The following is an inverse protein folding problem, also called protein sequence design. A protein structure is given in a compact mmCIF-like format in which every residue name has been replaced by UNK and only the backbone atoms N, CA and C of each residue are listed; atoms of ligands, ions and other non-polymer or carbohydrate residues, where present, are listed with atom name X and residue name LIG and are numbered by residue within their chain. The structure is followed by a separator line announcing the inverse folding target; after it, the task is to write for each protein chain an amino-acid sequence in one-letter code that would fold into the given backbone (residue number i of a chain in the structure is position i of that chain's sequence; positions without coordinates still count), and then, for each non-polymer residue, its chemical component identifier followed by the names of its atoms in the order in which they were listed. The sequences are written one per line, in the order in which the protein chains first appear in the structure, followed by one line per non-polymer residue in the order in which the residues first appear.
data_IF_401830592096
#
_entry.id   IF_401830592096
#
_cell.length_a   1.000
_cell.length_b   1.000
_cell.length_c   1.000
_cell.angle_alpha   90.00
_cell.angle_beta   90.00
_cell.angle_gamma   90.00
#
_symmetry.space_group_name_H-M   'P 1'
#
loop_
_entity.id
_entity.type
_entity.pdbx_description
1 polymer ?
#
# COMPACT_ATOMS: atom_id res chain seq x y z
N UNK A 1 -45.38 -56.01 9.55
CA UNK A 1 -45.28 -54.95 8.70
C UNK A 1 -44.29 -54.22 9.11
N UNK A 2 -43.00 -54.13 8.34
CA UNK A 2 -41.75 -53.60 8.80
C UNK A 2 -41.76 -51.99 8.56
N UNK A 3 -41.68 -50.73 8.97
CA UNK A 3 -41.61 -49.86 8.76
C UNK A 3 -40.17 -49.29 8.68
N UNK A 4 -39.74 -49.37 7.72
CA UNK A 4 -38.29 -48.84 7.19
C UNK A 4 -38.21 -47.16 7.83
N UNK A 5 -37.50 -46.95 8.57
CA UNK A 5 -37.21 -45.35 9.03
C UNK A 5 -36.53 -45.26 8.05
N UNK A 6 -36.52 -44.63 6.92
CA UNK A 6 -35.56 -43.94 6.00
C UNK A 6 -34.95 -42.85 6.68
N UNK A 7 -33.98 -43.32 7.12
CA UNK A 7 -32.48 -42.30 7.52
C UNK A 7 -31.86 -41.30 6.23
N UNK A 8 -33.20 -40.20 6.30
CA UNK A 8 -32.56 -39.32 5.40
C UNK A 8 -30.60 -38.83 5.26
N UNK A 9 -30.31 -38.73 4.53
CA UNK A 9 -28.62 -38.07 5.17
C UNK A 9 -28.42 -36.81 5.33
N UNK A 10 -28.21 -36.84 6.78
CA UNK A 10 -27.96 -35.61 7.30
C UNK A 10 -27.16 -34.65 6.65
N UNK A 11 -27.46 -34.26 5.45
CA UNK A 11 -26.22 -33.09 4.64
C UNK A 11 -26.08 -31.78 5.91
N UNK A 12 -24.53 -32.21 5.88
CA UNK A 12 -24.09 -31.50 6.73
C UNK A 12 -23.87 -29.81 6.72
N UNK A 13 -24.50 -29.22 7.46
CA UNK A 13 -24.90 -27.61 7.49
C UNK A 13 -23.86 -27.01 7.40
N UNK A 14 -22.33 -27.35 7.04
CA UNK A 14 -21.13 -26.63 6.56
C UNK A 14 -21.22 -26.95 5.20
N UNK A 15 -20.22 -25.79 4.79
CA UNK A 15 -19.42 -26.24 3.39
C UNK A 15 -17.95 -25.24 3.48
N UNK A 16 -16.97 -25.75 2.75
CA UNK A 16 -16.17 -24.47 2.50
C UNK A 16 -16.00 -23.96 1.08
N UNK A 17 -15.22 -22.94 0.57
CA UNK A 17 -14.97 -22.50 -0.24
C UNK A 17 -14.03 -21.92 -0.68
N UNK A 18 -13.23 -21.75 -1.47
CA UNK A 18 -11.96 -20.49 -1.34
C UNK A 18 -12.80 -19.15 -1.24
N UNK A 19 -12.35 -17.84 -0.51
CA UNK A 19 -12.91 -16.85 -1.02
C UNK A 19 -12.09 -15.77 -2.23
N UNK A 20 -13.43 -15.44 -2.41
CA UNK A 20 -12.86 -13.63 -3.28
C UNK A 20 -13.23 -12.80 -2.98
N UNK A 21 -12.33 -11.84 -3.64
CA UNK A 21 -12.72 -10.33 -2.84
C UNK A 21 -13.78 -9.66 -2.62
N UNK A 22 -14.85 -10.36 -2.86
CA UNK A 22 -16.50 -9.82 -2.55
C UNK A 22 -16.77 -10.06 -0.92
N UNK A 23 -15.97 -11.07 -0.39
CA UNK A 23 -16.17 -11.56 1.06
C UNK A 23 -16.28 -10.94 1.41
N UNK A 24 -14.53 -10.02 1.55
CA UNK A 24 -14.27 -9.27 2.63
C UNK A 24 -15.03 -8.40 3.25
N UNK A 25 -16.04 -7.93 3.21
CA UNK A 25 -17.03 -7.29 4.31
C UNK A 25 -17.32 -8.24 4.88
N UNK A 26 -17.90 -9.60 4.60
CA UNK A 26 -18.27 -10.86 5.59
C UNK A 26 -16.91 -11.55 6.70
N UNK A 27 -15.90 -10.98 6.25
CA UNK A 27 -14.45 -11.85 6.53
C UNK A 27 -13.57 -10.83 7.65
N UNK A 28 -14.19 -9.62 7.64
CA UNK A 28 -13.88 -8.83 8.35
C UNK A 28 -13.91 -8.39 9.61
N UNK A 29 -14.94 -8.65 10.01
CA UNK A 29 -15.62 -8.75 11.69
C UNK A 29 -14.55 -9.80 12.14
N UNK A 30 -14.82 -10.94 11.21
CA UNK A 30 -14.12 -12.64 11.93
C UNK A 30 -12.89 -12.04 12.32
N UNK A 31 -11.97 -11.52 11.77
CA UNK A 31 -10.64 -11.51 11.27
C UNK A 31 -10.35 -10.19 12.63
N UNK A 32 -11.65 -9.28 12.89
CA UNK A 32 -11.22 -7.90 14.08
C UNK A 32 -11.49 -9.43 15.54
N UNK A 33 -12.16 -10.37 15.52
CA UNK A 33 -12.93 -11.05 16.50
C UNK A 33 -11.24 -11.67 16.41
N UNK A 34 -10.85 -12.09 15.79
CA UNK A 34 -9.54 -12.58 15.89
C UNK A 34 -8.58 -12.10 16.53
N UNK A 35 -8.31 -10.88 15.83
CA UNK A 35 -7.40 -10.14 16.60
C UNK A 35 -7.70 -9.34 18.43
N UNK A 36 -8.83 -9.56 18.70
CA UNK A 36 -9.35 -9.28 19.91
C UNK A 36 -8.99 -10.24 20.60
N UNK A 37 -9.64 -11.49 20.55
CA UNK A 37 -9.21 -12.84 21.12
C UNK A 37 -7.76 -13.07 21.25
N UNK A 38 -6.92 -12.64 20.00
CA UNK A 38 -5.31 -13.04 20.15
C UNK A 38 -4.33 -11.57 21.41
N UNK A 39 -5.39 -10.14 21.16
CA UNK A 39 -4.26 -9.44 22.40
C UNK A 39 -4.82 -9.82 23.94
N UNK A 40 -5.91 -10.40 24.50
CA UNK A 40 -6.72 -11.24 25.25
C UNK A 40 -6.19 -12.13 25.67
N UNK A 41 -5.31 -12.95 24.96
CA UNK A 41 -4.43 -13.93 25.46
C UNK A 41 -2.84 -13.92 25.39
N UNK A 42 -2.39 -12.17 24.86
CA UNK A 42 -1.10 -12.03 24.61
C UNK A 42 -1.01 -10.46 24.85
N UNK A 43 -1.25 -10.03 26.31
CA UNK A 43 -1.38 -8.48 26.32
C UNK A 43 -0.28 -7.44 25.97
N UNK A 44 1.07 -8.19 25.07
CA UNK A 44 2.08 -7.32 24.95
C UNK A 44 1.85 -7.35 23.22
N UNK A 45 0.34 -7.68 22.51
CA UNK A 45 -0.13 -7.47 21.03
C UNK A 45 -0.79 -6.44 21.17
N UNK A 46 -0.96 -5.42 21.49
CA UNK A 46 -1.59 -4.42 21.32
C UNK A 46 -2.20 -4.14 20.14
N UNK A 47 -3.61 -4.23 19.58
CA UNK A 47 -4.55 -4.07 18.70
C UNK A 47 -4.40 -2.05 18.17
N UNK A 48 -4.08 -1.89 17.16
CA UNK A 48 -3.55 -0.56 16.61
C UNK A 48 -5.34 0.51 17.18
N UNK A 49 -5.14 1.01 17.28
CA UNK A 49 -6.80 2.14 17.27
C UNK A 49 -7.62 2.60 15.63
N UNK A 50 -8.15 2.37 15.90
CA UNK A 50 -8.63 2.12 14.14
C UNK A 50 -8.55 1.74 13.25
N UNK A 51 -7.72 0.13 13.50
CA UNK A 51 -7.05 -0.24 12.12
C UNK A 51 -8.56 -0.78 11.05
N UNK A 52 -8.03 -0.63 10.14
CA UNK A 52 -8.66 -0.93 8.85
C UNK A 52 -9.22 -2.09 8.59
N UNK A 53 -9.79 -3.38 9.22
CA UNK A 53 -9.93 -4.49 8.90
C UNK A 53 -10.46 -4.64 7.30
N UNK A 54 -11.77 -4.22 7.00
CA UNK A 54 -12.19 -4.39 5.76
C UNK A 54 -10.53 -4.59 4.56
N UNK A 55 -10.00 -3.34 4.49
CA UNK A 55 -9.42 -2.69 3.92
C UNK A 55 -7.94 -3.68 3.70
N UNK A 56 -7.46 -4.14 5.22
CA UNK A 56 -6.57 -5.84 4.99
C UNK A 56 -7.03 -6.96 4.56
N UNK A 57 -8.70 -7.54 4.99
CA UNK A 57 -8.64 -8.65 4.42
C UNK A 57 -9.02 -8.07 2.87
N UNK A 58 -9.16 -7.10 2.54
CA UNK A 58 -9.17 -7.03 0.70
C UNK A 58 -7.56 -7.16 0.22
N UNK A 59 -6.68 -6.72 0.81
CA UNK A 59 -5.60 -6.58 0.17
C UNK A 59 -4.93 -7.86 0.56
N UNK A 60 -5.36 -8.70 2.01
CA UNK A 60 -4.52 -10.61 1.74
C UNK A 60 -5.42 -11.00 0.51
N UNK A 61 -6.51 -10.62 0.15
CA UNK A 61 -7.36 -11.61 -0.80
C UNK A 61 -6.95 -11.02 -2.21
N UNK A 62 -6.33 -10.04 -2.43
CA UNK A 62 -5.83 -9.94 -3.71
C UNK A 62 -4.53 -10.08 -3.67
N UNK A 63 -3.86 -10.05 -2.69
CA UNK A 63 -2.12 -10.71 -2.57
C UNK A 63 -1.98 -11.83 -3.40
N UNK A 64 -0.77 -12.01 -4.14
CA UNK A 64 -0.29 -13.27 -4.80
C UNK A 64 -0.08 -14.26 -3.85
N UNK A 65 0.03 -15.43 -4.17
CA UNK A 65 0.75 -16.70 -3.03
C UNK A 65 -0.42 -16.30 -1.63
N UNK A 66 -1.44 -15.32 -1.50
CA UNK A 66 -2.22 -15.74 -0.03
C UNK A 66 -3.85 -16.40 -0.83
N UNK A 67 -4.02 -17.19 0.44
CA UNK A 67 -5.04 -17.76 -0.10
C UNK A 67 -6.09 -18.04 1.08
N UNK A 68 -6.97 -17.56 0.80
CA UNK A 68 -8.38 -18.00 2.44
C UNK A 68 -9.24 -18.76 1.76
N UNK A 69 -9.70 -19.44 3.04
CA UNK A 69 -10.39 -19.97 2.26
C UNK A 69 -11.75 -19.82 3.65
N UNK A 70 -13.14 -20.05 3.17
CA UNK A 70 -14.23 -19.42 4.08
C UNK A 70 -15.05 -21.01 4.25
N UNK A 71 -15.58 -20.66 5.75
CA UNK A 71 -16.91 -21.75 5.95
C UNK A 71 -17.83 -21.38 6.36
N UNK A 72 -19.05 -21.11 5.38
CA UNK A 72 -20.23 -21.03 5.07
C UNK A 72 -21.16 -21.89 5.96
N UNK A 73 -22.00 -21.78 7.12
CA UNK A 73 -23.13 -22.36 7.40
C UNK A 73 -24.37 -22.39 6.34
N UNK A 74 -25.00 -22.95 6.51
CA UNK A 74 -25.99 -23.15 5.48
C UNK A 74 -27.50 -24.16 6.53
N UNK A 75 -28.73 -22.86 6.50
CA UNK A 75 -29.66 -22.84 7.11
C UNK A 75 -30.94 -23.18 6.38
N UNK A 76 -32.25 -23.47 6.26
CA UNK A 76 -32.90 -23.72 5.35
C UNK A 76 -33.30 -22.46 4.10
N UNK A 77 -33.29 -21.46 4.17
CA UNK A 77 -33.29 -19.99 3.95
C UNK A 77 -31.96 -19.21 3.63
N UNK A 78 -30.82 -19.27 4.33
CA UNK A 78 -29.75 -18.80 4.22
C UNK A 78 -28.36 -19.34 4.84
N UNK A 79 -27.24 -18.63 4.15
CA UNK A 79 -25.93 -19.04 4.36
C UNK A 79 -25.01 -17.32 4.62
N UNK A 80 -24.41 -18.17 5.48
CA UNK A 80 -23.20 -17.26 7.01
C UNK A 80 -22.07 -17.77 6.33
N UNK A 81 -20.65 -16.79 5.83
CA UNK A 81 -19.70 -16.77 6.33
C UNK A 81 -19.16 -16.63 8.12
N UNK A 82 -19.38 -17.83 8.70
CA UNK A 82 -18.96 -18.07 10.28
C UNK A 82 -17.51 -18.31 10.42
N UNK A 83 -16.86 -18.70 9.64
CA UNK A 83 -14.79 -18.64 9.64
C UNK A 83 -14.56 -18.71 8.59
N UNK A 84 -12.87 -18.52 8.68
CA UNK A 84 -12.15 -18.26 7.60
C UNK A 84 -10.76 -18.73 8.48
N UNK A 85 -9.97 -19.21 7.41
CA UNK A 85 -8.47 -19.20 7.60
C UNK A 85 -7.81 -18.38 6.61
N UNK A 86 -6.53 -18.60 6.42
CA UNK A 86 -5.88 -17.24 5.35
C UNK A 86 -4.16 -18.08 5.55
N UNK A 87 -3.77 -18.34 4.49
CA UNK A 87 -2.05 -18.94 4.31
C UNK A 87 -1.42 -18.35 3.50
N UNK A 88 -0.55 -17.95 3.36
CA UNK A 88 0.44 -17.23 2.32
C UNK A 88 1.59 -18.36 2.51
N UNK A 89 1.84 -18.76 0.97
CA UNK A 89 2.72 -19.73 0.46
C UNK A 89 3.90 -19.08 -0.15
N UNK A 90 5.37 -18.94 0.05
CA UNK A 90 6.29 -18.47 -0.07
C UNK A 90 7.61 -19.68 -0.54
N UNK A 91 8.48 -19.27 -1.00
CA UNK A 91 9.73 -20.00 -1.34
C UNK A 91 10.74 -19.37 -1.13
N UNK A 92 11.55 -20.01 0.11
CA UNK A 92 12.83 -19.42 0.97
C UNK A 92 13.77 -18.93 0.00
N UNK A 93 14.02 -20.29 -1.34
CA UNK A 93 14.75 -20.07 -2.33
C UNK A 93 14.95 -18.97 -3.16
N UNK A 94 15.79 -18.06 -3.57
CA UNK A 94 15.56 -17.06 -4.73
C UNK A 94 14.96 -17.46 -6.35
N UNK A 95 14.95 -16.73 -6.70
CA UNK A 95 14.28 -16.55 -8.19
C UNK A 95 15.56 -17.20 -8.75
N UNK A 96 14.80 -17.74 -9.76
CA UNK A 96 15.92 -18.73 -10.15
C UNK A 96 17.28 -18.21 -11.27
N UNK A 97 17.00 -16.21 -11.66
CA UNK A 97 17.53 -15.60 -12.07
C UNK A 97 17.92 -14.40 -11.26
N UNK A 98 18.67 -15.30 -9.99
CA UNK A 98 19.24 -14.05 -9.35
C UNK A 98 20.32 -13.58 -9.81
N UNK A 99 21.08 -12.33 -10.22
CA UNK A 99 22.61 -11.86 -9.79
C UNK A 99 23.22 -12.57 -9.41
N UNK A 100 24.16 -13.33 -9.87
CA UNK A 100 25.85 -13.96 -9.07
C UNK A 100 26.46 -14.05 -7.70
N UNK A 101 26.48 -12.26 -7.91
CA UNK A 101 26.76 -11.47 -6.84
C UNK A 101 25.78 -11.60 -5.14
N UNK A 102 24.84 -11.13 -5.51
CA UNK A 102 23.15 -11.53 -4.72
C UNK A 102 23.26 -12.67 -4.01
N UNK A 103 23.41 -14.03 -5.59
CA UNK A 103 23.39 -14.88 -4.41
C UNK A 103 24.52 -15.66 -3.88
N UNK A 104 25.54 -15.26 -4.29
CA UNK A 104 26.75 -15.77 -3.42
C UNK A 104 26.54 -14.93 -1.88
N UNK A 105 25.24 -13.90 -1.60
CA UNK A 105 25.55 -13.38 -0.71
C UNK A 105 24.24 -14.23 0.35
N UNK A 106 23.27 -14.63 -0.51
CA UNK A 106 22.01 -15.36 -0.16
C UNK A 106 22.36 -16.65 0.44
N UNK A 107 23.68 -17.45 0.20
CA UNK A 107 23.92 -18.58 0.45
C UNK A 107 25.31 -18.32 1.44
N UNK A 108 25.47 -16.84 1.90
CA UNK A 108 26.38 -16.86 2.82
C UNK A 108 25.52 -16.36 3.84
N UNK A 109 24.06 -15.75 4.13
CA UNK A 109 23.10 -15.51 4.95
C UNK A 109 22.26 -16.64 5.38
N UNK A 110 22.22 -17.89 4.47
CA UNK A 110 21.22 -18.81 5.04
C UNK A 110 22.00 -20.23 4.76
N UNK A 111 22.67 -20.60 6.19
CA UNK A 111 22.79 -22.16 6.97
C UNK A 111 22.03 -23.22 6.51
N UNK A 112 20.67 -22.96 5.90
CA UNK A 112 20.04 -23.91 6.01
C UNK A 112 19.05 -24.29 3.98
N UNK A 113 19.07 -25.17 4.26
CA UNK A 113 18.38 -25.83 2.83
C UNK A 113 17.09 -24.97 2.74
N UNK A 114 16.86 -24.37 1.35
CA UNK A 114 15.90 -23.71 1.32
C UNK A 114 14.17 -24.58 1.01
N UNK A 115 13.03 -24.25 1.81
CA UNK A 115 11.94 -24.90 2.15
C UNK A 115 11.46 -23.82 1.03
N UNK A 116 9.89 -24.39 0.55
CA UNK A 116 8.37 -24.23 0.27
C UNK A 116 7.78 -24.05 1.00
N UNK A 117 7.50 -23.05 1.71
CA UNK A 117 6.32 -22.77 3.40
C UNK A 117 5.01 -22.10 2.76
N UNK A 118 4.24 -23.17 3.22
CA UNK A 118 3.01 -22.44 3.95
C UNK A 118 2.77 -21.81 4.76
N UNK A 119 2.99 -20.95 5.33
CA UNK A 119 2.49 -19.67 6.32
C UNK A 119 0.88 -20.03 6.78
N UNK A 120 0.60 -20.26 7.81
CA UNK A 120 -1.15 -20.33 8.18
C UNK A 120 -1.16 -18.40 9.31
N UNK A 121 -1.40 -17.74 8.44
CA UNK A 121 -1.34 -16.45 9.25
C UNK A 121 -2.26 -16.32 10.11
N UNK A 122 -3.49 -17.13 10.07
CA UNK A 122 -4.48 -17.35 11.15
C UNK A 122 -6.19 -18.02 10.79
N UNK A 123 -6.47 -18.41 11.67
CA UNK A 123 -8.06 -19.31 11.35
C UNK A 123 -8.59 -18.90 12.29
N UNK A 124 -10.32 -18.45 12.35
CA UNK A 124 -11.12 -18.06 13.27
C UNK A 124 -12.49 -18.33 12.72
N UNK A 125 -13.33 -19.24 13.66
CA UNK A 125 -14.51 -19.63 13.61
C UNK A 125 -15.62 -19.14 14.57
N UNK A 126 -16.30 -18.52 14.15
CA UNK A 126 -17.16 -18.19 15.57
C UNK A 126 -17.69 -19.16 16.46
N UNK A 127 -17.79 -18.43 17.46
CA UNK A 127 -17.62 -19.92 19.08
C UNK A 127 -18.60 -21.21 19.19
N UNK A 128 -19.92 -20.45 18.39
CA UNK A 128 -20.73 -20.96 18.56
C UNK A 128 -20.90 -22.14 16.71
N UNK A 129 -19.70 -22.45 15.96
CA UNK A 129 -19.30 -23.19 14.98
C UNK A 129 -18.05 -24.10 14.74
N UNK A 130 -17.54 -23.63 16.30
CA UNK A 130 -16.48 -24.27 16.71
C UNK A 130 -16.85 -25.33 16.86
N UNK A 131 -16.93 -26.09 15.67
CA UNK A 131 -16.52 -28.04 15.80
C UNK A 131 -15.15 -28.53 15.36
N UNK A 132 -15.14 -29.48 15.74
CA UNK A 132 -13.63 -31.06 15.22
C UNK A 132 -14.11 -30.57 13.27
N UNK A 133 -15.45 -30.94 12.85
CA UNK A 133 -15.88 -31.03 11.82
C UNK A 133 -15.65 -29.91 10.96
N UNK A 134 -16.32 -28.69 11.28
CA UNK A 134 -15.73 -27.38 10.97
C UNK A 134 -14.39 -26.64 11.11
N UNK A 135 -13.54 -26.69 11.67
CA UNK A 135 -11.79 -26.73 11.58
C UNK A 135 -11.24 -27.82 10.76
N UNK A 136 -12.01 -28.83 10.82
CA UNK A 136 -11.00 -29.80 9.85
C UNK A 136 -11.35 -29.84 7.87
N UNK A 137 -13.06 -29.01 7.89
CA UNK A 137 -12.87 -28.56 6.42
C UNK A 137 -11.88 -27.72 6.22
N UNK A 138 -11.98 -26.56 6.76
CA UNK A 138 -10.55 -25.58 6.77
C UNK A 138 -9.30 -25.71 6.87
N UNK A 139 -9.07 -26.80 7.55
CA UNK A 139 -7.68 -27.21 7.86
C UNK A 139 -7.78 -27.91 6.05
N UNK A 140 -8.24 -29.22 5.78
CA UNK A 140 -8.04 -29.94 5.15
C UNK A 140 -8.09 -29.34 3.61
N UNK A 141 -8.66 -28.02 3.42
CA UNK A 141 -8.88 -27.10 2.13
C UNK A 141 -7.50 -26.64 2.05
N UNK A 142 -6.94 -26.11 3.23
CA UNK A 142 -5.37 -25.45 2.81
C UNK A 142 -4.06 -26.34 2.60
N UNK A 143 -4.65 -27.85 3.80
CA UNK A 143 -3.63 -29.21 3.41
C UNK A 143 -3.38 -29.14 1.83
N UNK A 144 -4.73 -29.41 1.18
CA UNK A 144 -5.29 -30.07 -0.32
C UNK A 144 -4.32 -28.63 -1.23
N UNK A 145 -4.47 -27.35 -0.59
CA UNK A 145 -3.43 -26.29 -1.31
C UNK A 145 -1.91 -26.66 -1.84
N UNK A 146 -1.83 -26.80 -0.25
CA UNK A 146 -0.06 -26.94 -0.28
C UNK A 146 0.60 -28.49 -0.71
N UNK A 147 -0.28 -29.15 -0.83
CA UNK A 147 -0.16 -30.65 -1.80
C UNK A 147 -0.45 -30.22 -3.24
N UNK A 148 -0.63 -29.53 -3.89
CA UNK A 148 -0.93 -28.48 -5.56
C UNK A 148 0.08 -27.63 -5.61
N UNK A 149 0.69 -27.05 -4.49
CA UNK A 149 1.24 -26.19 -4.74
C UNK A 149 3.21 -26.42 -4.44
N UNK A 150 3.10 -28.03 -3.82
CA UNK A 150 4.28 -28.91 -3.62
C UNK A 150 5.22 -28.10 -2.20
N UNK A 151 4.26 -27.49 -1.61
CA UNK A 151 4.84 -26.95 -0.83
C UNK A 151 5.78 -28.23 0.62
N UNK A 152 6.70 -27.75 0.94
CA UNK A 152 7.70 -29.13 1.48
C UNK A 152 7.38 -28.95 3.04
N UNK A 153 6.69 -27.91 3.62
CA UNK A 153 6.84 -27.37 4.98
C UNK A 153 5.15 -26.17 5.00
N UNK A 154 4.31 -26.77 6.57
CA UNK A 154 3.47 -26.21 6.38
C UNK A 154 3.59 -25.63 8.17
N UNK A 155 3.90 -24.05 7.99
CA UNK A 155 4.21 -23.41 9.55
C UNK A 155 2.95 -22.65 10.03
N UNK A 156 3.00 -23.24 11.49
CA UNK A 156 1.56 -22.78 12.21
C UNK A 156 1.87 -22.26 13.30
N UNK A 157 1.94 -20.78 13.84
CA UNK A 157 1.67 -20.74 15.30
C UNK A 157 0.47 -20.88 16.45
N UNK A 158 0.67 -21.23 16.89
CA UNK A 158 -0.46 -21.93 18.35
C UNK A 158 0.14 -21.68 19.44
N UNK A 159 -0.60 -20.39 19.72
CA UNK A 159 -0.58 -19.89 21.51
C UNK A 159 -0.77 -21.15 22.49
N UNK A 160 0.68 -21.02 23.16
CA UNK A 160 0.34 -22.07 24.45
C UNK A 160 -0.71 -22.49 25.16
N UNK A 161 -1.26 -21.73 25.44
CA UNK A 161 -2.51 -21.96 25.81
C UNK A 161 -3.94 -22.69 25.59
N UNK A 162 -3.38 -22.97 23.65
CA UNK A 162 -4.57 -23.62 23.22
C UNK A 162 -4.16 -24.89 23.00
N UNK A 163 -4.19 -25.67 24.15
CA UNK A 163 -3.63 -27.06 24.33
C UNK A 163 -4.42 -28.05 23.36
N UNK A 164 -5.91 -27.74 22.70
CA UNK A 164 -6.27 -28.51 22.08
C UNK A 164 -6.39 -28.17 20.83
N UNK A 165 -5.64 -27.54 20.26
CA UNK A 165 -5.33 -27.11 18.60
C UNK A 165 -4.04 -27.57 18.48
N UNK A 166 -2.99 -27.14 19.76
CA UNK A 166 -2.19 -28.54 19.35
C UNK A 166 -1.76 -30.04 19.17
N UNK A 167 -2.79 -30.45 20.49
CA UNK A 167 -3.31 -31.58 20.33
C UNK A 167 -3.80 -32.15 18.93
N UNK A 168 -4.56 -31.77 18.80
CA UNK A 168 -5.52 -31.91 17.23
C UNK A 168 -4.44 -31.93 15.75
N UNK A 169 -3.49 -30.47 15.67
CA UNK A 169 -2.05 -30.91 15.18
C UNK A 169 -1.23 -31.72 15.01
N UNK A 170 -0.41 -32.22 16.61
CA UNK A 170 -0.39 -33.68 16.38
C UNK A 170 -0.82 -34.64 15.95
N UNK A 171 -2.35 -35.00 16.03
CA UNK A 171 -2.94 -36.24 15.58
C UNK A 171 -2.96 -35.98 13.60
N UNK A 172 -3.19 -34.84 13.20
CA UNK A 172 -3.13 -34.50 11.74
C UNK A 172 -1.22 -34.37 11.10
N UNK A 173 -0.58 -34.73 12.55
CA UNK A 173 0.98 -35.16 11.75
C UNK A 173 2.02 -34.28 12.31
N UNK A 174 1.85 -33.02 12.81
CA UNK A 174 2.57 -31.70 12.76
C UNK A 174 3.30 -32.47 14.07
N UNK A 175 4.79 -31.77 13.97
CA UNK A 175 5.43 -31.61 14.92
C UNK A 175 6.05 -30.37 15.88
N UNK A 176 5.84 -30.71 16.69
CA UNK A 176 6.25 -29.24 17.68
C UNK A 176 7.91 -28.78 17.77
N UNK A 177 7.80 -27.96 16.59
CA UNK A 177 8.59 -26.97 16.19
C UNK A 177 9.95 -26.51 17.20
N UNK A 178 9.41 -25.54 17.79
CA UNK A 178 9.85 -25.00 18.67
C UNK A 178 8.80 -24.20 19.95
N UNK A 179 9.77 -23.64 21.08
CA UNK A 179 8.89 -22.91 21.97
C UNK A 179 9.64 -21.78 22.07
N UNK A 180 8.12 -20.34 21.73
CA UNK A 180 8.57 -18.76 21.69
C UNK A 180 8.91 -18.65 23.37
N UNK A 181 9.56 -17.73 23.85
CA UNK A 181 9.80 -16.58 25.43
C UNK A 181 9.84 -15.50 25.06
N UNK A 182 8.99 -14.37 25.39
CA UNK A 182 8.63 -13.06 24.77
C UNK A 182 9.06 -12.59 26.65
N UNK A 183 9.89 -11.38 26.06
CA UNK A 183 9.88 -10.38 27.64
C UNK A 183 9.51 -8.71 27.18
N UNK A 184 8.41 -8.12 27.35
CA UNK A 184 7.79 -7.36 27.09
C UNK A 184 9.03 -6.01 27.79
N UNK A 185 8.66 -5.00 27.27
CA UNK A 185 9.19 -3.63 27.77
C UNK A 185 8.33 -2.42 27.32
N UNK A 186 7.59 -1.83 28.78
CA UNK A 186 7.01 -0.72 28.33
C UNK A 186 8.06 0.83 27.92
N UNK A 187 8.06 0.46 26.67
CA UNK A 187 8.51 1.96 25.91
C UNK A 187 7.47 3.40 26.04
N UNK A 188 7.67 3.88 26.53
CA UNK A 188 6.92 5.74 26.58
C UNK A 188 6.87 6.50 25.05
N UNK A 189 6.15 7.05 24.90
CA UNK A 189 6.42 7.80 23.89
C UNK A 189 7.26 9.13 23.78
N UNK A 190 8.19 9.36 24.05
CA UNK A 190 8.89 10.37 24.71
C UNK A 190 10.97 9.40 24.83
N UNK A 191 10.60 8.13 24.12
CA UNK A 191 11.60 7.40 24.45
C UNK A 191 12.42 7.78 23.43
N UNK A 192 13.84 8.09 23.19
CA UNK A 192 14.64 8.02 21.87
C UNK A 192 15.05 6.64 21.76
N UNK A 193 14.93 6.31 20.55
CA UNK A 193 14.97 4.65 20.21
C UNK A 193 16.13 4.59 18.96
N UNK A 194 17.13 4.15 19.20
CA UNK A 194 18.25 3.44 18.29
C UNK A 194 17.19 2.80 16.78
N UNK A 195 17.92 3.48 15.73
CA UNK A 195 17.21 3.15 14.38
C UNK A 195 17.49 1.65 14.32
N UNK A 196 17.08 0.67 14.26
CA UNK A 196 17.13 -1.23 13.93
C UNK A 196 17.59 -1.24 12.64
N UNK A 197 17.21 -0.40 11.63
CA UNK A 197 17.45 -0.36 9.98
C UNK A 197 18.63 -0.75 9.65
N UNK A 198 19.24 -1.29 8.30
CA UNK A 198 20.23 -0.61 8.13
C UNK A 198 20.22 0.82 7.49
N UNK A 199 21.34 1.47 7.79
CA UNK A 199 21.46 2.40 6.88
C UNK A 199 20.97 2.70 5.79
N UNK A 200 19.72 3.79 5.65
CA UNK A 200 19.11 3.56 4.17
C UNK A 200 20.20 3.79 3.40
N UNK A 201 21.16 3.16 2.16
CA UNK A 201 21.95 3.93 1.26
C UNK A 201 21.98 5.59 1.19
N UNK A 202 22.93 6.13 1.49
CA UNK A 202 22.84 7.58 1.84
C UNK A 202 22.25 8.16 0.50
N UNK A 203 20.41 8.21 0.93
CA UNK A 203 20.07 9.30 -0.07
C UNK A 203 20.74 10.73 0.70
N UNK A 204 21.76 10.92 0.18
CA UNK A 204 22.19 12.04 0.65
C UNK A 204 21.27 13.50 0.08
N UNK A 205 19.84 13.45 0.66
CA UNK A 205 19.19 14.24 1.01
C UNK A 205 19.79 15.55 1.97
N UNK A 206 20.70 16.23 0.84
CA UNK A 206 21.33 17.34 1.09
C UNK A 206 19.77 18.36 2.43
N UNK A 207 20.43 18.47 3.48
CA UNK A 207 19.43 19.24 4.44
C UNK A 207 18.84 20.21 3.91
N UNK A 208 17.24 19.40 4.15
CA UNK A 208 15.91 20.30 3.29
C UNK A 208 15.76 21.55 3.87
N UNK A 209 15.94 22.73 2.86
CA UNK A 209 16.21 23.81 3.45
C UNK A 209 15.07 24.07 4.41
N UNK A 210 13.69 23.56 4.54
CA UNK A 210 12.50 23.56 4.91
C UNK A 210 11.77 22.77 5.60
N UNK A 211 11.17 22.54 6.40
CA UNK A 211 10.49 21.02 6.56
C UNK A 211 9.20 20.37 5.68
N UNK A 212 8.99 21.27 4.90
CA UNK A 212 7.92 21.53 4.10
C UNK A 212 8.49 21.27 2.52
N UNK A 213 9.53 21.08 2.45
CA UNK A 213 10.15 21.17 1.17
C UNK A 213 10.46 19.90 0.28
N UNK A 214 10.21 19.30 -0.25
CA UNK A 214 10.46 18.09 -1.40
C UNK A 214 11.04 18.22 -1.87
N UNK A 215 12.30 17.11 -2.27
CA UNK A 215 13.09 17.11 -3.48
C UNK A 215 12.26 16.99 -5.08
N UNK A 216 12.82 17.36 -5.95
CA UNK A 216 12.62 17.21 -6.93
C UNK A 216 13.04 15.78 -7.82
N UNK A 217 12.09 14.27 -7.76
CA UNK A 217 13.04 13.83 -8.42
C UNK A 217 12.47 13.42 -10.12
N UNK A 218 13.44 12.73 -11.04
CA UNK A 218 12.77 12.15 -12.24
C UNK A 218 12.90 11.21 -12.43
N UNK A 219 11.45 11.51 -13.23
CA UNK A 219 10.12 10.21 -12.84
C UNK A 219 10.57 9.29 -13.80
N UNK A 220 11.98 9.89 -14.80
CA UNK A 220 12.48 8.32 -15.38
C UNK A 220 13.42 7.73 -14.79
N UNK A 221 14.28 8.47 -13.90
CA UNK A 221 15.79 7.58 -13.33
C UNK A 221 15.09 7.18 -11.83
N UNK A 222 14.44 7.87 -11.47
CA UNK A 222 14.11 8.30 -9.57
C UNK A 222 15.26 8.91 -8.86
N UNK A 223 16.05 9.61 -9.82
CA UNK A 223 17.43 9.98 -9.12
C UNK A 223 16.75 11.62 -8.94
N UNK A 224 17.26 12.10 -7.59
CA UNK A 224 17.61 13.59 -7.61
C UNK A 224 17.84 14.87 -8.68
N UNK A 225 16.79 15.44 -8.97
CA UNK A 225 17.50 16.55 -10.30
C UNK A 225 18.41 17.39 -9.38
N UNK A 226 19.60 17.59 -10.09
CA UNK A 226 20.72 18.36 -9.85
C UNK A 226 20.11 19.44 -10.92
N UNK A 227 20.68 21.13 -9.80
CA UNK A 227 20.75 22.28 -10.82
C UNK A 227 22.16 22.70 -11.74
N UNK A 228 22.39 23.33 -12.60
CA UNK A 228 23.96 22.97 -13.06
C UNK A 228 25.20 23.01 -12.11
N UNK A 229 25.02 24.12 -10.79
CA UNK A 229 26.09 23.57 -10.07
C UNK A 229 25.95 22.40 -9.33
N UNK A 230 25.11 21.53 -9.50
CA UNK A 230 25.69 19.74 -8.69
C UNK A 230 24.38 19.85 -7.29
N UNK A 231 23.64 21.31 -7.36
CA UNK A 231 23.36 20.91 -5.62
C UNK A 231 21.88 20.57 -6.38
N UNK A 232 21.58 20.06 -5.13
CA UNK A 232 19.76 19.13 -5.04
C UNK A 232 19.30 19.92 -5.18
N UNK A 233 17.74 19.88 -5.98
CA UNK A 233 16.79 20.25 -6.28
C UNK A 233 15.70 20.64 -5.47
N UNK A 234 14.83 21.48 -4.83
CA UNK A 234 13.15 21.09 -4.14
C UNK A 234 12.56 21.95 -4.26
N UNK A 235 11.26 21.30 -4.22
CA UNK A 235 10.02 22.43 -4.30
C UNK A 235 9.77 22.74 -3.05
N UNK A 236 9.71 23.97 -3.10
CA UNK A 236 9.09 25.17 -1.91
C UNK A 236 7.48 25.33 -2.31
N UNK A 237 6.80 24.72 -1.08
CA UNK A 237 6.02 25.04 -0.93
C UNK A 237 5.05 26.73 -1.23
N UNK A 238 4.21 27.31 -2.03
CA UNK A 238 3.45 27.88 -1.89
C UNK A 238 3.01 28.75 -0.44
N UNK A 239 3.34 29.86 0.31
CA UNK A 239 3.21 30.64 1.09
C UNK A 239 1.48 30.44 1.30
N UNK A 240 0.81 29.92 0.67
CA UNK A 240 -0.69 29.86 0.87
C UNK A 240 -0.74 29.06 2.25
N UNK A 241 -0.73 29.53 3.64
CA UNK A 241 -1.22 28.55 5.02
C UNK A 241 -2.97 28.92 5.13
N UNK A 242 -3.75 28.17 3.89
CA UNK A 242 -4.88 27.74 3.90
C UNK A 242 -5.54 26.43 4.78
N UNK A 243 -5.81 26.80 5.82
CA UNK A 243 -6.59 25.85 6.75
C UNK A 243 -6.82 24.54 6.46
N UNK A 244 -6.35 23.65 6.59
CA UNK A 244 -6.06 22.13 6.88
C UNK A 244 -6.14 21.33 5.21
N UNK A 245 -6.22 22.16 4.06
CA UNK A 245 -5.38 21.34 2.90
C UNK A 245 -3.81 20.99 2.83
N UNK A 246 -3.45 19.81 2.17
CA UNK A 246 -1.98 19.70 1.89
C UNK A 246 -1.40 20.66 1.34
N UNK A 247 -0.60 21.13 1.55
CA UNK A 247 0.80 21.73 0.85
C UNK A 247 0.53 21.78 -0.86
N UNK A 248 0.29 23.23 -1.21
CA UNK A 248 0.52 23.37 -3.27
C UNK A 248 1.67 23.70 -3.25
N UNK A 249 2.53 23.06 -4.46
CA UNK A 249 3.74 22.83 -4.97
C UNK A 249 3.33 23.43 -6.27
N UNK A 250 4.49 24.68 -6.47
CA UNK A 250 4.20 24.41 -7.90
C UNK A 250 4.69 23.83 -9.13
N UNK A 251 4.59 23.88 -10.33
CA UNK A 251 4.48 22.90 -11.37
C UNK A 251 6.35 22.85 -11.85
N UNK A 252 7.00 22.43 -11.76
CA UNK A 252 8.45 22.51 -12.61
C UNK A 252 7.80 22.53 -14.25
N UNK A 253 8.89 23.28 -15.03
CA UNK A 253 8.88 23.31 -15.96
C UNK A 253 10.08 22.26 -16.53
N UNK A 254 9.48 21.64 -18.24
CA UNK A 254 10.23 21.29 -18.85
C UNK A 254 10.92 21.61 -19.77
N UNK A 255 11.71 21.37 -20.52
CA UNK A 255 12.36 21.31 -21.99
C UNK A 255 11.08 20.56 -22.60
N UNK A 256 10.07 21.16 -23.73
CA UNK A 256 9.61 20.33 -24.21
C UNK A 256 9.99 19.24 -25.73
N UNK A 257 11.59 19.75 -25.92
CA UNK A 257 12.45 18.38 -26.99
C UNK A 257 13.17 17.25 -26.19
N UNK A 258 14.02 18.36 -24.83
CA UNK A 258 14.23 17.50 -24.66
C UNK A 258 13.96 16.50 -23.10
N UNK A 259 12.71 17.24 -22.52
CA UNK A 259 12.31 16.44 -21.48
C UNK A 259 13.33 17.04 -20.21
N UNK A 260 14.90 18.02 -20.65
CA UNK A 260 15.27 17.95 -19.42
C UNK A 260 14.50 19.40 -18.22
N UNK A 261 14.66 19.24 -17.12
CA UNK A 261 14.41 20.08 -16.05
C UNK A 261 15.33 21.84 -16.53
N UNK A 262 14.13 22.86 -16.84
CA UNK A 262 14.74 23.87 -16.95
C UNK A 262 15.12 24.74 -16.02
N UNK A 263 16.69 25.52 -16.18
CA UNK A 263 16.89 26.33 -15.22
C UNK A 263 17.16 27.86 -15.62
N UNK A 264 17.21 28.74 -14.63
CA UNK A 264 17.26 30.04 -14.98
C UNK A 264 18.47 30.45 -15.27
N UNK A 265 19.15 31.89 -15.37
CA UNK A 265 20.43 32.20 -15.30
C UNK A 265 21.43 31.88 -14.07
N UNK A 266 20.56 32.15 -13.10
CA UNK A 266 21.03 32.21 -11.25
C UNK A 266 21.19 30.42 -11.01
N UNK A 267 20.36 29.66 -11.56
CA UNK A 267 20.25 27.97 -11.44
C UNK A 267 19.30 27.99 -10.89
N UNK A 268 18.25 28.27 -10.99
CA UNK A 268 16.47 28.51 -10.14
C UNK A 268 15.95 27.68 -11.41
N UNK A 269 15.36 26.53 -10.50
CA UNK A 269 14.32 26.14 -11.01
C UNK A 269 13.10 26.80 -11.64
N UNK A 270 12.72 27.15 -13.07
CA UNK A 270 12.04 27.52 -13.43
C UNK A 270 10.28 26.55 -13.36
N UNK A 271 9.60 27.29 -12.36
CA UNK A 271 8.36 27.20 -12.09
C UNK A 271 7.13 27.19 -12.60
N UNK A 272 6.10 26.87 -13.22
CA UNK A 272 4.93 27.59 -13.46
C UNK A 272 4.36 28.44 -12.37
N UNK A 273 3.87 29.63 -12.74
CA UNK A 273 3.60 30.58 -11.26
C UNK A 273 2.12 30.97 -11.38
N UNK A 274 1.90 30.58 -9.83
CA UNK A 274 0.36 30.20 -9.27
C UNK A 274 -0.68 31.13 -9.82
N UNK A 275 -1.93 31.28 -10.52
CA UNK A 275 -2.99 31.58 -10.52
C UNK A 275 -3.55 32.35 -9.24
N UNK A 276 -3.83 33.60 -9.18
CA UNK A 276 -4.44 34.09 -7.86
C UNK A 276 -5.21 35.06 -8.74
N UNK A 277 -6.40 35.68 -7.40
CA UNK A 277 -7.56 36.20 -8.01
C UNK A 277 -7.58 37.76 -7.79
N UNK A 278 -8.12 38.24 -7.56
CA UNK A 278 -7.90 39.78 -7.03
C UNK A 278 -7.84 39.79 -5.93
N UNK A 279 -8.39 38.83 -5.00
CA UNK A 279 -8.20 38.89 -3.47
C UNK A 279 -6.71 38.21 -2.99
N UNK A 280 -5.89 38.32 -3.94
CA UNK A 280 -4.49 37.51 -4.01
C UNK A 280 -4.91 35.83 -3.60
N UNK A 281 -5.95 34.80 -3.72
CA UNK A 281 -5.98 33.72 -2.84
C UNK A 281 -5.80 32.90 -4.02
N UNK A 282 -5.40 31.44 -4.25
CA UNK A 282 -5.21 30.89 -5.35
C UNK A 282 -6.38 30.60 -6.20
N UNK A 283 -6.36 30.29 -7.28
CA UNK A 283 -7.73 29.75 -8.09
C UNK A 283 -7.85 28.65 -8.01
N UNK A 284 -8.66 27.80 -7.28
CA UNK A 284 -8.70 26.02 -8.44
C UNK A 284 -9.38 26.03 -9.15
N UNK A 285 -9.72 25.17 -9.98
CA UNK A 285 -10.68 23.93 -10.73
C UNK A 285 -10.95 22.68 -10.16
N UNK A 286 -11.77 22.45 -9.84
CA UNK A 286 -12.13 20.96 -9.51
C UNK A 286 -11.24 20.58 -8.03
N UNK A 287 -11.02 21.58 -7.19
CA UNK A 287 -10.13 21.24 -6.50
C UNK A 287 -8.43 21.20 -6.54
N UNK A 288 -8.31 21.35 -7.62
CA UNK A 288 -6.94 21.99 -8.45
C UNK A 288 -6.08 23.12 -8.62
N UNK A 289 -5.04 23.64 -7.74
CA UNK A 289 -4.47 24.73 -7.77
C UNK A 289 -4.59 25.03 -9.60
N UNK A 290 -4.71 26.17 -10.09
CA UNK A 290 -4.09 26.64 -11.38
C UNK A 290 -2.77 27.24 -11.29
N UNK A 291 -2.79 27.54 -12.27
CA UNK A 291 -0.72 27.79 -12.62
C UNK A 291 -1.32 28.36 -14.34
N UNK A 292 -0.48 29.81 -14.29
CA UNK A 292 -0.15 30.27 -15.43
C UNK A 292 0.86 29.09 -16.55
N UNK A 293 0.19 28.49 -17.48
CA UNK A 293 0.92 27.64 -18.40
C UNK A 293 2.35 28.15 -19.18
N UNK A 294 3.11 27.96 -19.48
CA UNK A 294 4.39 28.09 -20.52
C UNK A 294 3.92 28.39 -21.33
N UNK A 295 4.93 29.99 -22.46
CA UNK A 295 4.66 30.02 -23.80
C UNK A 295 5.39 29.43 -24.49
N UNK A 296 5.05 29.46 -25.54
CA UNK A 296 5.81 28.36 -26.30
C UNK A 296 6.07 29.11 -27.91
N UNK A 297 7.05 28.72 -28.93
CA UNK A 297 7.23 29.32 -30.11
C UNK A 297 7.94 28.19 -30.76
N UNK A 298 7.42 28.40 -32.48
CA UNK A 298 7.99 27.03 -33.37
C UNK A 298 9.34 27.89 -33.94
N UNK A 299 10.04 27.48 -33.75
CA UNK A 299 11.31 28.07 -34.51
C UNK A 299 11.95 26.90 -35.02
N UNK A 300 12.21 27.02 -36.24
CA UNK A 300 12.52 25.93 -37.62
C UNK A 300 12.29 24.13 -37.40
N UNK A 301 10.79 24.50 -37.29
CA UNK A 301 9.88 23.30 -37.07
C UNK A 301 10.03 22.97 -35.12
N UNK A 302 10.99 23.07 -34.31
CA UNK A 302 11.32 22.71 -33.07
C UNK A 302 9.98 23.61 -31.92
N UNK A 303 9.25 23.36 -31.34
CA UNK A 303 8.67 24.01 -30.21
C UNK A 303 9.35 24.06 -29.05
N UNK A 304 9.81 25.55 -29.05
CA UNK A 304 11.06 25.89 -27.63
C UNK A 304 9.97 26.83 -26.75
N UNK A 305 10.27 27.57 -25.71
CA UNK A 305 9.64 27.70 -24.47
C UNK A 305 10.28 29.42 -25.12
N UNK A 306 9.36 30.66 -24.50
CA UNK A 306 9.74 31.52 -25.40
C UNK A 306 10.49 32.43 -24.01
N UNK A 307 10.83 33.31 -24.35
CA UNK A 307 11.93 34.28 -23.60
C UNK A 307 11.81 35.44 -23.90
N UNK A 308 11.64 36.02 -22.78
CA UNK A 308 12.03 37.99 -23.11
C UNK A 308 13.30 38.45 -23.54
N UNK A 309 13.43 39.62 -23.75
CA UNK A 309 14.70 40.49 -23.91
C UNK A 309 16.25 40.36 -22.77
N UNK A 310 15.38 39.94 -21.70
CA UNK A 310 16.11 39.84 -20.47
C UNK A 310 16.58 38.15 -20.60
N UNK A 311 16.07 37.01 -21.36
CA UNK A 311 15.89 35.96 -20.93
C UNK A 311 14.96 35.29 -20.05
N UNK A 312 13.55 35.75 -19.24
CA UNK A 312 13.19 35.17 -18.88
C UNK A 312 11.91 34.44 -19.61
N UNK A 313 11.16 33.17 -19.16
CA UNK A 313 10.87 32.45 -19.58
C UNK A 313 9.55 32.99 -19.25
N UNK A 314 8.70 33.08 -20.30
CA UNK A 314 7.17 33.64 -20.80
C UNK A 314 6.13 32.55 -20.00
N UNK A 315 4.82 33.33 -19.82
CA UNK A 315 4.10 32.60 -19.33
C UNK A 315 2.46 32.89 -19.79
N UNK A 316 1.43 32.07 -19.99
CA UNK A 316 0.44 32.84 -20.63
C UNK A 316 -0.47 33.95 -19.22
N UNK A 317 -0.41 35.01 -20.16
CA UNK A 317 -1.70 35.99 -19.33
C UNK A 317 -2.83 34.96 -19.37
N UNK A 318 -3.54 35.52 -18.16
CA UNK A 318 -5.31 34.96 -18.07
C UNK A 318 -6.19 36.41 -18.97
N UNK A 319 -7.21 35.85 -19.19
CA UNK A 319 -8.28 36.18 -20.10
C UNK A 319 -9.39 36.73 -18.70
N UNK A 320 -9.84 38.13 -18.63
CA UNK A 320 -10.20 38.71 -17.75
C UNK A 320 -11.26 39.48 -18.60
N UNK A 321 -12.82 40.05 -18.32
CA UNK A 321 -13.66 39.93 -18.47
C UNK A 321 -13.51 41.92 -18.52
N UNK A 322 -14.54 42.75 -18.70
CA UNK A 322 -14.99 44.05 -18.32
C UNK A 322 -14.57 44.71 -17.25
N UNK A 323 -14.78 43.63 -15.99
CA UNK A 323 -14.96 44.06 -14.73
C UNK A 323 -13.31 43.59 -13.80
N UNK A 324 -12.94 43.13 -14.65
CA UNK A 324 -11.47 42.70 -14.10
C UNK A 324 -11.82 40.84 -13.88
N UNK A 325 -12.86 40.31 -13.69
CA UNK A 325 -13.06 38.81 -12.92
C UNK A 325 -12.27 37.83 -14.23
N UNK A 326 -11.89 37.02 -13.87
CA UNK A 326 -10.87 35.87 -14.76
C UNK A 326 -12.39 35.08 -15.71
N UNK A 327 -11.92 35.12 -16.73
CA UNK A 327 -13.11 34.62 -17.60
C UNK A 327 -12.43 33.14 -17.82
N UNK A 328 -13.67 32.39 -17.45
CA UNK A 328 -14.23 30.54 -17.81
C UNK A 328 -14.27 30.49 -19.08
N UNK A 329 -13.97 28.71 -18.85
CA UNK A 329 -15.01 28.00 -20.32
C UNK A 329 -16.49 27.88 -19.67
N UNK A 330 -17.46 26.98 -21.01
CA UNK A 330 -18.36 26.80 -19.89
C UNK A 330 -18.63 25.37 -18.57
N UNK A 331 -17.46 25.14 -18.36
CA UNK A 331 -16.87 23.86 -17.42
C UNK A 331 -16.39 24.47 -16.41
N UNK A 332 -15.92 25.34 -16.15
CA UNK A 332 -15.48 26.38 -14.98
C UNK A 332 -14.31 26.61 -15.03
N UNK A 333 -12.81 25.83 -16.19
CA UNK A 333 -11.37 26.30 -16.16
C UNK A 333 -11.54 27.81 -16.58
N UNK A 334 -10.11 28.30 -16.08
CA UNK A 334 -10.21 29.33 -16.32
C UNK A 334 -9.39 29.35 -17.95
N UNK A 335 -9.45 30.76 -18.40
CA UNK A 335 -9.18 30.91 -20.04
C UNK A 335 -8.05 32.24 -19.83
N UNK A 336 -6.99 30.93 -20.59
CA UNK A 336 -5.90 31.80 -20.86
C UNK A 336 -5.42 32.66 -22.43
N UNK A 337 -5.09 33.63 -22.62
CA UNK A 337 -4.22 34.49 -23.60
C UNK A 337 -3.79 33.55 -24.59
N UNK A 338 -4.18 32.87 -25.52
CA UNK A 338 -3.52 32.53 -26.79
C UNK A 338 -2.03 33.55 -26.77
N UNK A 339 -1.09 33.46 -27.19
CA UNK A 339 -0.36 34.29 -27.79
C UNK A 339 -0.72 34.59 -29.48
N UNK A 340 -0.82 35.54 -29.48
CA UNK A 340 -0.71 35.64 -31.03
C UNK A 340 0.71 36.17 -31.93
N UNK A 341 0.39 34.19 -32.54
CA UNK A 341 1.76 34.31 -33.61
C UNK A 341 2.36 35.08 -34.11
#
# INVERSE_FOLDING_TARGET
MTIALETKPQTTPYTHRQATPEDAAAIAPLWAAFAQERTAADPSMLLKANFDFLQYVRRQLEKPLSYAWVLQWHTDNHSAIVGCLFVYFYDEAPPQELPQEMRAEQELENPFQARRVGAVLGMYVQPEHRHTDTIKLLAEAAIQQAATLKVSDIDILVSAEQTGVQALLQRFGFKKAAVQYTKHFDLTDATDLPSLHRPHPDFELSERPFDKAIPLYDPLTNEIVRNPQGEAVFLMPLADETTGKLPIYPTPVRDPQTQEWIFDRLGELVVCPVLRDENGQVVEYQGIPQFHPPVYDIVDGQIRLQQDAAGNYLFCAIEKDKKGQILRTPNGSPVFKRTAS
#
